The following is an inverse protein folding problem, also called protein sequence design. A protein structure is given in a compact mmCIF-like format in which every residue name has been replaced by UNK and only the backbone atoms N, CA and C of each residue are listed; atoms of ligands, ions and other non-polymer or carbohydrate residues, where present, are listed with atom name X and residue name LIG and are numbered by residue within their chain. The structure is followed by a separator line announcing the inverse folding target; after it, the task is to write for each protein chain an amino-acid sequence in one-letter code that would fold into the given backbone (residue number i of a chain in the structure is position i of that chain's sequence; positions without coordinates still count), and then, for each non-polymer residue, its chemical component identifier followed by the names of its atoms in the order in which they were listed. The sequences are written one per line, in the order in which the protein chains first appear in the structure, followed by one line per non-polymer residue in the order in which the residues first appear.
data_IF_028581313797
#
_entry.id   IF_028581313797
#
_cell.length_a   1.000
_cell.length_b   1.000
_cell.length_c   1.000
_cell.angle_alpha   90.00
_cell.angle_beta   90.00
_cell.angle_gamma   90.00
#
_symmetry.space_group_name_H-M   'P 1'
#
loop_
_entity.id
_entity.type
_entity.pdbx_description
1 polymer ?
#
# COMPACT_ATOMS: atom_id res chain seq x y z
N UNK A 1 7.18 14.06 9.40
CA UNK A 1 6.97 13.23 7.98
C UNK A 1 5.79 13.69 7.27
N UNK A 2 5.98 13.66 5.95
CA UNK A 2 4.72 13.84 4.90
C UNK A 2 3.42 13.63 4.07
N UNK A 3 4.09 12.00 4.71
CA UNK A 3 3.49 10.87 4.38
C UNK A 3 3.24 9.56 5.51
N UNK A 4 1.93 8.86 5.17
CA UNK A 4 2.35 7.03 5.58
C UNK A 4 2.07 6.26 4.55
N UNK A 5 3.07 5.22 4.60
CA UNK A 5 3.23 4.04 4.06
C UNK A 5 2.55 2.64 4.40
N UNK A 6 1.80 2.23 3.89
CA UNK A 6 1.77 0.80 3.80
C UNK A 6 1.95 0.02 2.64
N UNK A 7 2.21 -1.45 3.06
CA UNK A 7 2.36 -2.54 1.99
C UNK A 7 1.75 -3.69 2.22
N UNK A 8 1.57 -4.73 1.48
CA UNK A 8 0.94 -6.11 1.44
C UNK A 8 2.05 -6.54 0.23
N UNK A 9 1.47 -8.01 0.05
CA UNK A 9 1.58 -9.00 -0.66
C UNK A 9 1.06 -8.86 -2.12
N UNK A 10 0.95 -8.87 -3.24
CA UNK A 10 0.06 -8.64 -4.51
C UNK A 10 -1.32 -9.48 -4.36
N UNK A 11 -1.03 -10.08 -3.85
CA UNK A 11 -2.23 -11.28 -3.50
C UNK A 11 -3.20 -11.02 -2.67
N UNK A 12 -2.39 -9.91 -1.32
CA UNK A 12 -3.33 -10.04 -0.61
C UNK A 12 -4.35 -8.99 -0.54
N UNK A 13 -5.35 -9.12 -1.48
CA UNK A 13 -6.71 -8.60 -1.82
C UNK A 13 -7.69 -7.93 -0.86
N UNK A 14 -7.46 -8.61 0.37
CA UNK A 14 -8.56 -7.60 1.46
C UNK A 14 -7.65 -6.65 1.84
N UNK A 15 -6.28 -7.09 2.38
CA UNK A 15 -5.65 -5.99 2.60
C UNK A 15 -5.60 -4.49 1.96
N UNK A 16 -5.38 -4.43 0.74
CA UNK A 16 -5.51 -3.93 -0.66
C UNK A 16 -6.50 -3.28 -0.08
N UNK A 17 -7.89 -3.94 -0.58
CA UNK A 17 -9.27 -3.01 -0.32
C UNK A 17 -9.42 -1.94 1.00
N UNK A 18 -9.28 -2.32 2.06
CA UNK A 18 -9.23 -1.50 3.24
C UNK A 18 -8.12 -0.35 3.11
N UNK A 19 -7.19 -0.39 2.14
CA UNK A 19 -5.90 0.69 2.12
C UNK A 19 -6.94 1.74 1.33
N UNK A 20 -7.09 1.25 0.62
CA UNK A 20 -8.08 1.94 -0.91
C UNK A 20 -9.43 2.56 0.03
N UNK A 21 -10.14 1.70 0.88
CA UNK A 21 -11.31 1.96 1.91
C UNK A 21 -11.08 3.49 2.35
N UNK A 22 -9.97 3.47 3.24
CA UNK A 22 -9.87 4.78 4.37
C UNK A 22 -8.57 5.60 3.47
N UNK A 23 -8.71 5.86 2.41
CA UNK A 23 -8.00 6.69 0.83
C UNK A 23 -6.76 6.80 0.90
N UNK A 24 -6.09 5.66 0.83
CA UNK A 24 -4.44 5.45 0.55
C UNK A 24 -4.53 5.47 -1.01
N UNK A 25 -3.94 5.42 -1.59
CA UNK A 25 -3.40 5.21 -3.07
C UNK A 25 -2.31 4.42 -3.31
N UNK A 26 -2.36 3.65 -4.32
CA UNK A 26 -1.46 2.99 -5.04
C UNK A 26 -0.15 3.34 -5.39
N UNK A 27 1.18 3.42 -5.00
CA UNK A 27 2.18 3.89 -5.80
C UNK A 27 2.64 2.87 -6.48
N UNK A 28 2.28 2.45 -7.79
CA UNK A 28 2.69 1.51 -8.62
C UNK A 28 4.50 1.35 -8.74
N UNK A 29 4.95 2.89 -8.74
CA UNK A 29 6.35 3.16 -9.13
C UNK A 29 7.62 2.56 -7.86
N UNK A 30 6.76 2.48 -6.33
CA UNK A 30 7.10 2.14 -5.12
C UNK A 30 6.87 0.73 -4.93
N UNK A 31 6.06 -0.53 -5.58
CA UNK A 31 5.78 -1.50 -5.69
C UNK A 31 7.86 -2.47 -5.97
N UNK A 32 7.70 -3.34 -5.10
CA UNK A 32 8.70 -3.86 -4.70
C UNK A 32 8.68 -5.43 -4.28
N UNK A 33 9.99 -6.10 -4.09
CA UNK A 33 10.38 -7.64 -3.63
C UNK A 33 10.22 -7.63 -2.62
N UNK A 34 10.02 -8.19 -1.73
CA UNK A 34 10.36 -8.63 0.02
C UNK A 34 11.76 -9.10 -0.13
N UNK A 35 12.45 -8.20 0.55
CA UNK A 35 14.06 -8.85 0.60
C UNK A 35 14.31 -10.45 1.63
N UNK A 36 13.30 -10.52 2.44
CA UNK A 36 13.64 -11.51 3.22
C UNK A 36 12.64 -13.42 2.45
N UNK A 37 12.68 -13.16 1.19
CA UNK A 37 11.26 -13.93 0.48
C UNK A 37 12.23 -14.11 -0.51
N UNK A 38 12.36 -16.03 -0.87
CA UNK A 38 13.44 -16.63 -1.99
C UNK A 38 12.85 -16.20 -3.42
N UNK A 39 13.64 -15.93 -4.65
CA UNK A 39 13.19 -16.08 -5.78
C UNK A 39 11.93 -16.87 -6.08
N UNK A 40 10.71 -16.26 -6.74
CA UNK A 40 9.75 -17.11 -6.95
C UNK A 40 8.64 -17.31 -6.00
N UNK A 41 8.57 -17.16 -4.88
CA UNK A 41 8.50 -17.09 -3.59
C UNK A 41 7.00 -16.43 -3.79
N UNK A 42 5.69 -16.85 -3.26
CA UNK A 42 4.02 -16.16 -3.95
C UNK A 42 3.91 -14.77 -3.40
N UNK A 43 4.69 -14.71 -1.79
CA UNK A 43 4.31 -13.29 -1.45
C UNK A 43 5.27 -12.51 -1.34
N UNK A 44 6.51 -12.80 -2.35
CA UNK A 44 7.55 -11.62 -2.56
C UNK A 44 7.43 -10.66 -3.72
N UNK A 45 5.93 -10.82 -4.32
CA UNK A 45 5.65 -9.30 -5.00
C UNK A 45 4.77 -8.11 -3.85
N UNK A 46 5.72 -7.07 -3.25
CA UNK A 46 4.53 -6.59 -2.71
C UNK A 46 4.31 -5.18 -3.75
N UNK A 47 2.41 -4.71 -3.19
CA UNK A 47 2.57 -3.77 -3.80
C UNK A 47 2.90 -2.37 -2.30
N UNK A 48 3.02 -1.07 -3.14
CA UNK A 48 3.11 -0.10 -1.98
C UNK A 48 1.98 1.15 -1.96
N UNK A 49 1.51 1.03 -0.77
CA UNK A 49 0.16 2.43 -0.84
C UNK A 49 0.90 3.68 -0.03
N UNK A 50 0.04 5.03 -0.44
CA UNK A 50 0.93 6.02 0.40
C UNK A 50 0.03 6.89 0.64
N UNK A 51 -0.63 7.33 1.51
CA UNK A 51 -1.32 9.03 2.07
C UNK A 51 -0.71 9.74 2.63
N UNK A 52 -1.09 11.21 1.82
CA UNK A 52 -0.32 12.83 2.67
C UNK A 52 -1.19 12.85 3.94
N UNK A 53 -0.72 13.91 4.52
CA UNK A 53 -1.84 14.38 5.59
C UNK A 53 -3.05 14.80 5.02
N UNK A 54 -2.70 15.82 3.91
CA UNK A 54 -3.83 16.62 3.03
C UNK A 54 -4.58 15.41 2.72
N UNK A 55 -4.45 14.15 1.73
CA UNK A 55 -5.61 13.25 1.48
C UNK A 55 -5.99 12.86 2.13
N UNK A 56 -5.76 12.56 3.71
CA UNK A 56 -6.30 11.82 4.62
C UNK A 56 -7.31 12.87 5.41
N UNK A 57 -7.13 14.18 5.34
CA UNK A 57 -7.86 15.25 5.47
C UNK A 57 -8.66 15.21 4.55
N UNK A 58 -8.69 15.46 3.66
CA UNK A 58 -10.09 15.02 2.51
C UNK A 58 -11.41 14.11 2.66
N UNK A 59 -10.46 12.60 3.33
CA UNK A 59 -11.31 11.37 3.74
C UNK A 59 -12.51 11.91 4.81
N UNK A 60 -11.95 13.08 5.40
CA UNK A 60 -12.85 13.20 6.90
C UNK A 60 -13.64 14.35 6.77
N UNK A 61 -13.42 14.90 5.67
CA UNK A 61 -14.88 16.03 4.72
C UNK A 61 -15.80 15.12 4.70
N UNK A 62 -17.38 15.68 5.34
CA UNK A 62 -18.30 15.26 4.81
C UNK A 62 -19.03 15.04 3.37
#
# INVERSE_FOLDING_TARGET
MKEIVSFTAVNNQPSQKVMQAIGMQQDESGNFDHPNLDDGHPLKPHVLYRISHEQWLRTLKP
#
